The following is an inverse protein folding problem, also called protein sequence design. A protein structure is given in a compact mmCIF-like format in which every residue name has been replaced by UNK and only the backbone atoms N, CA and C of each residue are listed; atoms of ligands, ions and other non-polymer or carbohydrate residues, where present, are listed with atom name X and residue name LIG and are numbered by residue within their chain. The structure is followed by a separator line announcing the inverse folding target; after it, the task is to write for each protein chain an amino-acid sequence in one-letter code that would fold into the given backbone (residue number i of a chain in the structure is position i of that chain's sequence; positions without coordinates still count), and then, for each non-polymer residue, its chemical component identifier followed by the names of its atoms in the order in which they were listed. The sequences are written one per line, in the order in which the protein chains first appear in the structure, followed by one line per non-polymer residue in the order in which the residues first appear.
data_IF_768208095390
#
_entry.id   IF_768208095390
#
_cell.length_a   1.000
_cell.length_b   1.000
_cell.length_c   1.000
_cell.angle_alpha   90.00
_cell.angle_beta   90.00
_cell.angle_gamma   90.00
#
_symmetry.space_group_name_H-M   'P 1'
#
loop_
_entity.id
_entity.type
_entity.pdbx_description
1 polymer ?
#
# COMPACT_ATOMS: atom_id res chain seq x y z
N UNK A 1 14.34 25.21 2.20
CA UNK A 1 15.35 24.84 3.15
C UNK A 1 15.75 23.28 3.09
N UNK A 2 14.84 22.37 2.76
CA UNK A 2 14.98 20.80 2.49
C UNK A 2 15.00 20.77 0.88
N UNK A 3 15.96 21.91 -0.05
CA UNK A 3 15.97 21.83 -1.42
C UNK A 3 14.97 21.26 -2.14
N UNK A 4 13.52 21.65 -1.77
CA UNK A 4 12.46 20.99 -2.58
C UNK A 4 12.28 22.14 -3.57
N UNK A 5 12.34 21.71 -4.86
CA UNK A 5 11.42 22.36 -6.21
C UNK A 5 10.91 23.59 -5.93
N UNK A 6 11.17 24.54 -6.01
CA UNK A 6 10.00 26.10 -5.74
C UNK A 6 9.02 25.81 -6.21
N UNK A 7 8.68 25.23 -7.59
CA UNK A 7 7.68 25.17 -8.08
C UNK A 7 6.29 24.21 -7.34
N UNK A 8 7.05 23.03 -6.64
CA UNK A 8 6.82 21.83 -6.27
C UNK A 8 6.06 22.51 -4.94
N UNK A 9 7.05 23.54 -4.43
CA UNK A 9 6.64 24.04 -2.70
C UNK A 9 5.14 24.76 -2.97
N UNK A 10 5.35 25.55 -3.90
CA UNK A 10 4.04 26.70 -4.41
C UNK A 10 2.94 25.83 -4.81
N UNK A 11 3.12 24.66 -5.21
CA UNK A 11 1.60 24.49 -5.54
C UNK A 11 0.82 23.45 -3.80
N UNK A 12 1.77 23.06 -3.27
CA UNK A 12 2.19 22.03 -2.23
C UNK A 12 1.29 23.04 -1.29
N UNK A 13 1.74 24.25 -0.99
CA UNK A 13 1.55 25.10 -0.31
C UNK A 13 -0.12 25.48 -0.31
N UNK A 14 -0.47 26.21 -2.11
CA UNK A 14 -1.83 26.27 -2.20
C UNK A 14 -2.56 25.27 -2.06
N UNK A 15 -2.43 23.73 -2.34
CA UNK A 15 -3.51 22.47 -2.19
C UNK A 15 -3.49 22.55 -0.65
N UNK A 16 -2.29 22.77 0.18
CA UNK A 16 -2.71 22.66 1.50
C UNK A 16 -4.03 23.60 2.43
N UNK A 17 -3.54 24.89 1.66
CA UNK A 17 -4.63 25.81 1.90
C UNK A 17 -5.64 25.62 1.88
N UNK A 18 -5.70 25.81 0.72
CA UNK A 18 -7.34 25.11 -0.07
C UNK A 18 -7.92 24.42 0.76
N UNK A 19 -7.37 22.82 0.95
CA UNK A 19 -8.02 21.80 1.69
C UNK A 19 -7.95 22.20 3.50
N UNK A 20 -6.98 23.20 4.19
CA UNK A 20 -7.38 23.72 5.71
C UNK A 20 -8.27 24.71 5.45
N UNK A 21 -8.42 25.79 4.29
CA UNK A 21 -10.28 26.67 4.13
C UNK A 21 -11.11 26.37 4.45
N UNK A 22 -11.48 25.27 3.23
CA UNK A 22 -12.32 24.17 3.42
C UNK A 22 -13.45 23.36 3.67
N UNK A 23 -12.00 22.63 4.65
CA UNK A 23 -12.13 21.62 5.87
C UNK A 23 -13.00 22.27 7.11
N UNK A 24 -14.19 21.63 7.59
CA UNK A 24 -14.97 21.82 8.96
C UNK A 24 -13.49 21.02 9.99
N UNK A 25 -13.52 21.86 11.02
CA UNK A 25 -12.53 21.01 11.82
C UNK A 25 -13.41 20.22 12.58
N UNK A 26 -12.89 18.96 12.05
CA UNK A 26 -13.77 17.41 13.38
C UNK A 26 -13.55 17.84 14.45
N UNK A 27 -14.70 17.76 15.51
CA UNK A 27 -14.94 18.05 17.11
C UNK A 27 -13.62 17.78 17.93
N UNK A 28 -12.88 16.41 16.76
CA UNK A 28 -11.96 15.21 17.76
C UNK A 28 -10.51 16.43 17.58
N UNK A 29 -10.21 16.99 16.72
CA UNK A 29 -8.67 17.58 16.79
C UNK A 29 -8.34 19.36 16.17
N UNK A 30 -7.49 19.62 17.22
CA UNK A 30 -7.49 20.50 17.36
C UNK A 30 -7.05 21.23 15.99
N UNK A 31 -7.26 22.54 15.47
CA UNK A 31 -6.88 23.31 14.42
C UNK A 31 -5.52 22.95 14.23
N UNK A 32 -4.84 23.02 14.96
CA UNK A 32 -2.82 22.80 14.50
C UNK A 32 -2.86 21.38 14.07
N UNK A 33 -3.49 20.38 14.95
CA UNK A 33 -3.70 18.92 14.65
C UNK A 33 -3.83 18.78 13.19
N UNK A 34 -5.38 19.33 12.55
CA UNK A 34 -6.07 19.15 11.46
C UNK A 34 -5.26 19.73 9.86
N UNK A 35 -4.64 21.28 10.34
CA UNK A 35 -3.34 21.22 9.63
C UNK A 35 -1.97 20.16 9.80
N UNK A 36 -1.79 19.89 10.51
CA UNK A 36 -0.48 19.02 10.55
C UNK A 36 -0.80 17.39 9.33
N UNK A 37 -2.40 16.99 10.17
CA UNK A 37 -3.15 15.84 9.21
C UNK A 37 -3.22 16.35 7.40
N UNK A 38 -3.90 17.42 7.46
CA UNK A 38 -4.16 17.87 5.81
C UNK A 38 -2.21 17.91 5.40
N UNK A 39 -1.21 18.39 5.92
CA UNK A 39 0.02 18.41 5.31
C UNK A 39 0.70 16.95 5.68
N UNK A 40 -0.04 16.01 5.88
CA UNK A 40 0.88 14.36 5.95
C UNK A 40 0.12 14.28 4.81
N UNK A 41 -1.26 14.18 4.97
CA UNK A 41 -2.11 13.46 3.66
C UNK A 41 -1.54 13.90 2.30
N UNK A 42 -1.06 15.24 2.32
CA UNK A 42 -0.83 15.55 1.19
C UNK A 42 0.56 15.68 0.90
N UNK A 43 1.66 15.11 1.43
CA UNK A 43 2.84 14.78 1.62
C UNK A 43 3.17 13.48 0.88
N UNK A 44 1.82 12.59 1.55
CA UNK A 44 1.49 11.42 1.10
C UNK A 44 0.68 11.45 -0.34
N UNK A 45 -0.11 12.06 -1.03
CA UNK A 45 -0.19 11.84 -2.18
C UNK A 45 0.76 12.55 -3.26
N UNK A 46 1.58 13.28 -2.76
CA UNK A 46 2.83 13.90 -3.83
C UNK A 46 3.79 12.64 -3.62
N UNK A 47 4.11 12.25 -2.68
CA UNK A 47 5.18 10.77 -2.61
C UNK A 47 4.16 9.37 -3.33
N UNK A 48 3.04 9.62 -3.46
CA UNK A 48 2.00 8.58 -3.97
C UNK A 48 2.18 7.72 -3.79
N UNK A 49 1.67 6.20 -4.43
CA UNK A 49 1.83 4.40 -3.87
C UNK A 49 2.73 4.00 -3.91
N UNK A 50 3.38 3.40 -3.11
CA UNK A 50 4.31 2.23 -3.27
C UNK A 50 4.26 1.47 -4.68
N UNK A 51 5.12 1.19 -5.42
CA UNK A 51 5.02 0.20 -6.23
C UNK A 51 6.48 -0.56 -6.27
N UNK A 52 5.90 -2.00 -6.40
CA UNK A 52 7.03 -3.23 -6.69
C UNK A 52 8.08 -2.74 -7.49
N UNK A 53 9.05 -3.75 -7.62
CA UNK A 53 9.73 -4.22 -9.10
C UNK A 53 9.06 -5.12 -10.03
N UNK A 54 8.58 -4.64 -10.96
CA UNK A 54 8.14 -5.31 -12.24
C UNK A 54 8.89 -6.77 -12.56
N UNK A 55 8.88 -7.90 -12.11
CA UNK A 55 9.30 -9.25 -13.03
C UNK A 55 8.24 -10.30 -12.98
N UNK A 56 7.22 -9.41 -13.62
CA UNK A 56 6.75 -9.83 -15.51
C UNK A 56 7.16 -10.56 -16.22
N UNK A 57 6.30 -11.52 -16.58
CA UNK A 57 6.88 -12.46 -18.05
C UNK A 57 7.69 -12.90 -17.77
N UNK A 58 8.65 -13.65 -19.11
CA UNK A 58 9.94 -14.59 -18.93
C UNK A 58 11.24 -13.87 -18.47
N UNK A 59 11.79 -14.85 -17.26
CA UNK A 59 13.23 -14.67 -17.18
C UNK A 59 14.16 -14.81 -18.64
N UNK A 60 15.71 -14.22 -18.33
CA UNK A 60 15.72 -13.44 -17.23
C UNK A 60 15.36 -11.59 -17.25
N UNK A 61 14.75 -11.26 -15.99
CA UNK A 61 14.53 -10.34 -15.90
C UNK A 61 15.56 -9.03 -15.69
N UNK A 62 15.26 -8.26 -17.02
CA UNK A 62 16.93 -7.34 -16.90
C UNK A 62 16.29 -6.10 -16.35
N UNK A 63 17.29 -5.99 -15.34
CA UNK A 63 16.86 -4.07 -14.62
C UNK A 63 18.26 -3.24 -14.97
N UNK A 64 18.33 -2.39 -15.19
CA UNK A 64 19.03 -1.20 -15.77
C UNK A 64 19.17 -0.17 -14.70
N UNK A 65 20.11 -0.09 -14.18
CA UNK A 65 20.43 1.09 -13.02
C UNK A 65 21.01 2.01 -13.79
N UNK A 66 20.54 3.45 -13.50
CA UNK A 66 21.20 4.70 -13.90
C UNK A 66 21.33 5.95 -13.06
N UNK A 67 21.85 6.79 -13.54
CA UNK A 67 21.98 7.94 -12.79
C UNK A 67 24.09 8.48 -12.58
N UNK A 68 24.03 9.67 -11.94
CA UNK A 68 24.78 10.68 -12.19
C UNK A 68 25.97 9.74 -11.13
N UNK A 69 27.44 10.07 -11.08
CA UNK A 69 28.41 9.90 -10.37
C UNK A 69 28.26 10.13 -9.14
N UNK A 70 28.93 8.76 -8.55
CA UNK A 70 28.41 8.86 -6.82
C UNK A 70 27.25 8.70 -6.19
N UNK A 71 26.44 8.78 -7.11
CA UNK A 71 25.18 8.48 -6.54
C UNK A 71 24.16 7.00 -5.66
N UNK A 72 25.45 6.46 -5.69
CA UNK A 72 25.11 4.66 -5.09
C UNK A 72 24.78 3.93 -6.05
N UNK A 73 25.13 3.78 -7.46
CA UNK A 73 24.58 2.74 -8.15
C UNK A 73 25.01 1.55 -8.09
N UNK A 74 26.49 1.33 -8.07
CA UNK A 74 27.46 0.34 -7.77
C UNK A 74 26.82 -0.83 -6.02
N UNK A 75 26.62 0.53 -5.08
CA UNK A 75 26.10 -0.41 -4.02
C UNK A 75 24.58 -1.02 -3.90
N UNK A 76 23.77 0.11 -4.65
CA UNK A 76 22.66 -0.05 -4.89
C UNK A 76 22.45 -1.89 -5.59
N UNK A 77 22.98 -1.88 -6.54
CA UNK A 77 22.86 -2.74 -7.78
C UNK A 77 23.65 -4.20 -7.02
N UNK A 78 24.05 -3.99 -5.87
CA UNK A 78 24.90 -5.57 -4.42
C UNK A 78 23.20 -5.33 -3.83
N UNK A 79 22.70 -4.62 -3.27
CA UNK A 79 21.88 -4.64 -2.53
C UNK A 79 20.44 -4.79 -2.99
N UNK A 80 19.78 -4.96 -4.36
CA UNK A 80 19.02 -4.98 -5.11
C UNK A 80 18.97 -6.57 -5.12
N UNK A 81 20.81 -6.97 -5.76
CA UNK A 81 20.76 -8.13 -6.03
C UNK A 81 20.27 -9.02 -4.60
N UNK A 82 20.77 -8.66 -3.74
CA UNK A 82 20.92 -9.47 -2.01
C UNK A 82 19.70 -9.78 -1.96
N UNK A 83 18.53 -8.61 -2.04
CA UNK A 83 17.13 -8.61 -2.31
C UNK A 83 16.20 -9.80 -2.94
N UNK A 84 17.12 -9.29 -3.83
CA UNK A 84 16.03 -10.24 -5.04
C UNK A 84 16.51 -11.76 -5.00
N UNK A 85 17.77 -12.37 -4.38
CA UNK A 85 18.07 -13.94 -4.02
C UNK A 85 17.17 -13.74 -2.84
N UNK A 86 17.07 -12.98 -1.72
CA UNK A 86 16.08 -13.31 -0.81
C UNK A 86 14.36 -13.35 -0.78
N UNK A 87 13.89 -13.17 -2.56
CA UNK A 87 12.75 -13.22 -2.67
C UNK A 87 12.89 -14.29 -3.48
N UNK A 88 13.79 -15.37 -3.57
CA UNK A 88 14.14 -16.43 -4.91
C UNK A 88 14.51 -16.22 -5.86
N UNK A 89 14.76 -15.24 -6.26
CA UNK A 89 15.54 -15.02 -7.39
C UNK A 89 17.13 -15.67 -7.58
N UNK A 90 17.40 -15.87 -9.09
CA UNK A 90 18.80 -16.05 -9.00
C UNK A 90 19.43 -15.32 -9.89
N UNK A 91 20.01 -13.68 -8.82
CA UNK A 91 20.79 -12.30 -9.71
C UNK A 91 21.90 -12.84 -10.58
N UNK A 92 22.05 -12.27 -11.35
CA UNK A 92 23.32 -11.95 -11.90
C UNK A 92 23.99 -10.33 -12.08
N UNK A 93 25.23 -9.59 -11.72
CA UNK A 93 25.35 -8.40 -11.80
C UNK A 93 26.07 -8.40 -12.50
N UNK A 94 26.01 -7.25 -13.17
CA UNK A 94 26.42 -6.60 -14.68
C UNK A 94 27.43 -5.74 -14.23
N UNK A 95 29.03 -5.52 -14.59
CA UNK A 95 29.87 -4.40 -14.51
C UNK A 95 29.50 -3.62 -15.84
N UNK A 96 28.53 -2.94 -16.34
CA UNK A 96 28.14 -2.43 -17.45
C UNK A 96 29.13 -0.65 -17.63
N UNK A 97 30.50 -0.57 -16.39
CA UNK A 97 30.88 0.62 -16.81
C UNK A 97 32.79 0.33 -16.59
N UNK A 98 33.00 -0.76 -17.66
CA UNK A 98 34.17 -1.33 -17.76
C UNK A 98 35.57 -0.25 -17.89
N UNK A 99 34.81 0.97 -18.34
CA UNK A 99 36.31 1.90 -18.36
C UNK A 99 36.25 3.08 -16.93
N UNK A 100 35.86 2.67 -15.99
CA UNK A 100 36.48 3.56 -15.10
C UNK A 100 36.86 2.41 -14.22
N UNK A 101 37.84 3.01 -13.53
CA UNK A 101 38.97 2.03 -12.74
C UNK A 101 38.66 2.11 -11.46
N UNK A 102 38.79 0.10 -11.00
CA UNK A 102 38.31 0.17 -9.96
C UNK A 102 36.45 -0.38 -9.64
N UNK A 103 35.75 -0.14 -10.96
CA UNK A 103 33.99 -0.10 -11.13
C UNK A 103 34.08 -1.75 -11.04
N UNK A 104 34.97 -2.43 -11.80
CA UNK A 104 34.41 -3.47 -12.04
C UNK A 104 34.91 -4.40 -11.08
N UNK A 105 35.95 -4.22 -10.18
CA UNK A 105 36.57 -4.87 -9.00
C UNK A 105 36.04 -4.54 -8.34
N UNK A 106 35.29 -3.33 -7.73
CA UNK A 106 34.19 -3.18 -6.83
C UNK A 106 32.99 -3.62 -6.66
N UNK A 107 32.50 -3.85 -7.83
CA UNK A 107 31.35 -4.99 -7.92
C UNK A 107 31.85 -6.43 -7.64
N UNK A 108 32.47 -6.77 -8.03
CA UNK A 108 33.63 -8.30 -7.65
C UNK A 108 33.49 -8.87 -6.55
N UNK A 109 34.12 -7.77 -5.92
CA UNK A 109 34.19 -7.50 -4.49
C UNK A 109 33.15 -7.79 -3.95
N UNK A 110 31.88 -7.31 -4.35
CA UNK A 110 30.47 -6.99 -3.48
C UNK A 110 30.04 -8.37 -3.84
N UNK A 111 30.11 -8.50 -4.88
CA UNK A 111 29.52 -9.93 -5.48
C UNK A 111 29.87 -11.59 -4.78
N UNK A 112 31.32 -11.40 -4.64
CA UNK A 112 32.46 -12.15 -3.74
C UNK A 112 31.69 -12.52 -2.32
N UNK A 113 31.64 -10.87 -1.41
CA UNK A 113 31.12 -11.27 -0.25
C UNK A 113 29.34 -11.25 -0.01
N UNK A 114 28.86 -11.14 -1.12
CA UNK A 114 27.01 -11.36 -1.30
C UNK A 114 27.34 -13.02 -1.80
N UNK A 115 27.98 -13.76 -1.94
CA UNK A 115 27.79 -14.87 -3.22
C UNK A 115 26.82 -14.76 -4.22
N UNK A 116 26.90 -13.76 -5.01
CA UNK A 116 26.04 -13.02 -5.64
C UNK A 116 27.64 -12.87 -7.45
N UNK A 117 26.81 -14.08 -8.49
CA UNK A 117 27.81 -13.79 -9.88
C UNK A 117 27.61 -12.61 -10.44
N UNK A 118 28.90 -12.14 -10.60
CA UNK A 118 29.10 -10.96 -11.47
C UNK A 118 29.88 -11.18 -12.88
N UNK A 119 29.26 -10.66 -13.74
CA UNK A 119 29.47 -10.68 -15.49
C UNK A 119 30.76 -9.61 -15.50
N UNK A 120 31.35 -9.62 -16.26
CA UNK A 120 32.59 -8.61 -16.53
C UNK A 120 33.42 -8.93 -17.57
N UNK A 121 34.00 -8.00 -18.37
CA UNK A 121 34.48 -7.89 -19.78
C UNK A 121 35.65 -7.21 -19.80
N UNK A 122 36.82 -6.76 -20.24
CA UNK A 122 37.63 -6.29 -20.35
C UNK A 122 37.50 -4.64 -20.92
N UNK A 123 38.31 -4.19 -20.26
CA UNK A 123 37.51 -2.91 -20.79
C UNK A 123 37.75 -2.02 -21.78
N UNK A 124 38.37 -2.85 -23.25
CA UNK A 124 37.96 -2.46 -24.89
C UNK A 124 36.65 -3.09 -25.17
N UNK A 125 35.85 -3.80 -24.29
CA UNK A 125 34.44 -3.94 -24.78
C UNK A 125 33.33 -2.79 -24.67
N UNK A 126 32.35 -2.51 -25.88
CA UNK A 126 31.81 -1.11 -25.45
C UNK A 126 30.69 -1.99 -24.46
N UNK A 127 30.06 -0.83 -23.50
CA UNK A 127 29.15 -1.52 -22.07
C UNK A 127 27.87 -2.02 -22.87
N UNK A 128 27.19 -1.86 -24.41
CA UNK A 128 26.38 -2.27 -24.78
C UNK A 128 26.29 -3.39 -25.32
N UNK A 129 27.78 -3.85 -25.76
CA UNK A 129 28.24 -5.29 -25.83
C UNK A 129 28.10 -6.38 -24.43
N UNK A 130 28.39 -5.46 -23.99
CA UNK A 130 28.85 -6.62 -22.43
C UNK A 130 27.06 -6.35 -21.90
N UNK A 131 26.25 -5.82 -21.64
CA UNK A 131 25.18 -6.07 -21.59
C UNK A 131 24.46 -7.37 -22.07
N UNK A 132 24.58 -7.20 -23.84
CA UNK A 132 24.08 -8.12 -24.46
C UNK A 132 24.56 -9.64 -24.17
N UNK A 133 25.99 -9.30 -24.16
CA UNK A 133 26.58 -10.69 -23.58
C UNK A 133 25.63 -11.30 -22.40
N UNK A 134 26.24 -10.74 -20.82
CA UNK A 134 25.50 -10.59 -19.48
C UNK A 134 24.17 -11.51 -19.87
N UNK A 135 22.93 -10.55 -20.92
CA UNK A 135 22.05 -11.28 -20.41
C UNK A 135 21.88 -12.49 -21.58
N UNK A 136 22.84 -12.85 -22.59
CA UNK A 136 22.99 -14.14 -23.29
C UNK A 136 23.16 -15.33 -22.06
N UNK A 137 24.37 -14.95 -21.24
CA UNK A 137 24.78 -15.90 -20.29
C UNK A 137 23.67 -16.06 -19.46
N UNK A 138 22.79 -15.13 -19.02
CA UNK A 138 21.68 -15.43 -17.94
C UNK A 138 20.93 -16.26 -18.66
N UNK A 139 20.54 -15.68 -19.40
CA UNK A 139 19.52 -17.28 -20.41
C UNK A 139 20.33 -18.87 -20.40
N UNK A 140 22.01 -18.86 -20.28
CA UNK A 140 22.24 -20.18 -21.17
C UNK A 140 22.47 -21.03 -19.46
N UNK A 141 22.63 -19.88 -18.40
CA UNK A 141 23.09 -20.22 -16.82
C UNK A 141 21.80 -20.24 -16.04
N UNK A 142 20.87 -19.91 -16.35
CA UNK A 142 19.39 -20.46 -16.10
C UNK A 142 19.38 -18.48 -14.68
N UNK A 143 20.34 -17.53 -14.83
CA UNK A 143 19.43 -16.83 -14.23
C UNK A 143 18.33 -16.24 -14.75
N UNK A 144 17.28 -15.69 -12.84
CA UNK A 144 16.54 -15.36 -13.12
C UNK A 144 15.94 -13.69 -13.34
N UNK A 145 17.50 -13.01 -12.87
CA UNK A 145 17.39 -11.55 -13.00
C UNK A 145 19.00 -11.34 -12.98
N UNK A 146 18.91 -10.13 -13.70
CA UNK A 146 19.81 -9.32 -14.43
C UNK A 146 20.03 -7.72 -14.29
N UNK A 147 20.62 -7.15 -13.13
CA UNK A 147 21.19 -6.13 -12.71
C UNK A 147 22.35 -5.42 -13.56
N UNK A 148 21.89 -4.37 -14.25
CA UNK A 148 23.38 -3.82 -15.20
C UNK A 148 23.35 -2.31 -14.33
N UNK A 149 24.87 -2.27 -13.89
CA UNK A 149 25.32 -0.96 -13.25
C UNK A 149 26.14 -0.33 -14.33
N UNK A 150 25.52 0.25 -14.80
CA UNK A 150 25.86 1.36 -15.82
C UNK A 150 26.62 2.18 -15.22
N UNK A 151 27.54 3.17 -16.23
CA UNK A 151 28.53 3.96 -16.05
C UNK A 151 27.77 5.44 -15.41
N UNK A 152 28.40 6.49 -14.33
CA UNK A 152 27.61 7.40 -14.09
C UNK A 152 29.01 8.41 -14.77
N UNK A 153 28.01 9.79 -14.77
CA UNK A 153 29.24 11.04 -15.47
C UNK A 153 28.87 11.96 -14.70
N UNK A 154 29.58 13.07 -14.17
CA UNK A 154 29.80 14.37 -13.32
C UNK A 154 28.25 15.02 -14.00
N UNK A 155 28.02 15.11 -15.22
CA UNK A 155 27.07 15.50 -15.78
C UNK A 155 26.75 14.68 -16.99
N UNK A 156 25.14 15.04 -17.21
CA UNK A 156 24.38 14.45 -18.53
C UNK A 156 25.44 15.05 -19.73
N UNK A 157 25.69 14.20 -20.59
CA UNK A 157 26.14 14.20 -22.07
C UNK A 157 26.03 13.33 -22.82
N UNK A 158 25.69 13.86 -23.96
CA UNK A 158 25.05 13.14 -24.96
C UNK A 158 25.52 11.80 -25.26
N UNK A 159 26.61 11.62 -25.14
CA UNK A 159 27.73 10.11 -25.48
C UNK A 159 27.69 8.90 -24.28
N UNK A 160 27.15 9.47 -23.18
CA UNK A 160 26.66 8.25 -22.00
C UNK A 160 25.00 7.98 -22.39
N UNK A 161 24.51 9.10 -22.67
CA UNK A 161 23.22 9.10 -22.99
C UNK A 161 22.82 8.22 -24.27
N UNK A 162 23.30 8.62 -25.04
CA UNK A 162 23.61 7.53 -26.52
C UNK A 162 24.17 6.13 -25.88
N UNK A 163 25.09 5.91 -25.64
CA UNK A 163 25.14 3.96 -24.53
C UNK A 163 24.88 4.10 -24.08
N UNK A 164 23.47 4.79 -23.16
CA UNK A 164 22.26 4.05 -22.27
C UNK A 164 21.01 3.81 -23.10
N UNK A 165 20.34 4.48 -24.15
CA UNK A 165 19.77 4.46 -24.89
C UNK A 165 19.67 2.91 -25.83
N UNK A 166 21.34 2.84 -26.44
CA UNK A 166 22.03 1.78 -27.13
C UNK A 166 21.83 0.06 -26.20
N UNK A 167 22.28 0.38 -25.11
CA UNK A 167 21.74 -0.59 -23.95
C UNK A 167 20.50 -0.73 -23.71
N UNK A 168 19.45 0.11 -23.69
CA UNK A 168 18.00 0.01 -23.59
C UNK A 168 17.65 -0.89 -24.53
N UNK A 169 18.01 -0.69 -25.94
CA UNK A 169 17.68 -0.87 -27.50
C UNK A 169 17.95 -2.57 -27.20
N UNK A 170 19.32 -3.28 -26.66
CA UNK A 170 19.69 -4.23 -27.37
C UNK A 170 19.45 -4.78 -25.91
N UNK A 171 18.77 -4.66 -24.75
CA UNK A 171 18.82 -6.07 -24.19
C UNK A 171 16.86 -6.01 -23.18
N UNK A 172 16.14 -4.61 -24.23
CA UNK A 172 14.72 -4.22 -23.45
C UNK A 172 14.79 -4.49 -22.08
N UNK A 173 15.32 -3.11 -21.10
CA UNK A 173 15.65 -3.97 -20.08
C UNK A 173 13.67 -3.46 -19.42
N UNK A 174 13.13 -4.68 -18.76
CA UNK A 174 11.77 -4.43 -17.38
C UNK A 174 11.61 -3.12 -16.89
N UNK A 175 12.96 -2.74 -16.40
CA UNK A 175 13.05 -1.93 -14.99
C UNK A 175 14.27 -0.72 -15.55
N UNK A 176 14.24 0.38 -15.93
CA UNK A 176 15.03 1.25 -15.75
C UNK A 176 15.29 2.32 -14.39
N UNK A 177 15.75 2.06 -13.57
CA UNK A 177 16.17 2.89 -12.10
C UNK A 177 16.64 3.65 -12.27
N UNK A 178 16.38 4.70 -11.75
CA UNK A 178 17.01 6.12 -11.36
C UNK A 178 17.58 5.77 -10.47
N UNK A 179 18.87 5.57 -9.78
CA UNK A 179 19.77 5.92 -8.36
C UNK A 179 19.99 7.35 -8.26
N UNK A 180 19.07 8.36 -7.92
CA UNK A 180 19.37 9.03 -6.92
C UNK A 180 20.14 9.70 -5.57
N UNK A 181 20.68 10.84 -5.25
CA UNK A 181 21.18 11.16 -3.88
C UNK A 181 19.86 12.13 -3.12
N UNK A 182 19.65 11.52 -2.29
CA UNK A 182 18.64 12.61 -1.61
C UNK A 182 19.03 13.85 -1.01
N UNK A 183 20.65 13.93 -1.17
CA UNK A 183 20.92 14.97 -0.69
C UNK A 183 20.58 16.03 -2.24
N UNK A 184 20.68 15.42 -3.04
CA UNK A 184 20.55 16.35 -4.83
C UNK A 184 19.40 16.90 -4.72
N UNK A 185 19.50 18.13 -4.28
CA UNK A 185 18.13 19.09 -4.73
C UNK A 185 17.85 19.66 -5.98
N UNK A 186 17.67 21.09 -6.33
CA UNK A 186 17.24 21.13 -7.77
C UNK A 186 18.07 20.54 -8.89
N UNK A 187 18.84 20.36 -8.83
CA UNK A 187 19.77 19.25 -9.93
C UNK A 187 19.07 17.99 -10.57
N UNK A 188 18.52 17.53 -9.05
CA UNK A 188 18.02 16.51 -9.23
C UNK A 188 16.62 16.13 -9.96
N UNK A 189 15.94 17.27 -10.12
CA UNK A 189 14.84 17.39 -11.04
C UNK A 189 15.35 17.38 -12.39
N UNK A 190 16.20 18.14 -12.73
CA UNK A 190 16.42 18.43 -14.41
C UNK A 190 16.85 17.37 -14.37
N UNK A 191 18.08 16.78 -13.86
CA UNK A 191 18.96 15.12 -14.31
C UNK A 191 17.72 14.26 -14.39
N UNK A 192 16.31 13.67 -13.66
CA UNK A 192 15.77 13.00 -13.74
C UNK A 192 14.62 13.33 -14.95
N UNK A 193 14.75 14.48 -15.20
CA UNK A 193 13.38 14.67 -16.15
C UNK A 193 14.53 14.37 -18.06
N UNK A 194 15.61 14.94 -17.75
CA UNK A 194 16.52 13.85 -18.60
C UNK A 194 16.79 12.76 -18.72
N UNK A 195 17.03 12.05 -18.24
CA UNK A 195 16.99 10.97 -17.87
C UNK A 195 15.45 9.89 -18.45
N UNK A 196 14.73 10.97 -17.97
CA UNK A 196 12.99 9.41 -18.00
C UNK A 196 13.10 10.31 -19.48
N UNK A 197 13.30 11.17 -20.14
CA UNK A 197 12.86 11.29 -21.55
C UNK A 197 13.56 10.70 -22.77
N UNK A 198 15.04 10.20 -22.53
CA UNK A 198 15.72 9.38 -23.16
C UNK A 198 15.60 8.08 -23.13
N UNK A 199 16.01 7.45 -21.91
CA UNK A 199 15.81 6.42 -21.51
C UNK A 199 14.58 5.81 -20.81
N UNK A 200 13.82 6.39 -20.23
CA UNK A 200 12.42 6.09 -20.09
C UNK A 200 12.33 5.41 -18.65
N UNK A 201 12.33 6.21 -18.07
CA UNK A 201 12.42 5.60 -16.50
C UNK A 201 11.23 5.29 -15.69
N UNK A 202 11.69 4.12 -15.41
CA UNK A 202 10.47 3.21 -14.86
C UNK A 202 10.08 3.32 -13.20
N UNK A 203 11.19 3.55 -12.28
CA UNK A 203 11.67 4.02 -10.99
C UNK A 203 12.69 4.51 -10.51
N UNK A 204 12.20 4.97 -9.17
CA UNK A 204 13.41 5.49 -8.49
C UNK A 204 13.77 4.81 -7.61
N UNK A 205 14.93 5.29 -7.09
CA UNK A 205 15.92 4.67 -5.84
C UNK A 205 16.54 5.68 -5.18
N UNK A 206 16.08 6.01 -3.91
CA UNK A 206 16.72 7.16 -3.08
C UNK A 206 17.69 6.69 -2.10
N UNK A 207 19.22 6.98 -2.17
CA UNK A 207 20.04 6.94 -1.78
C UNK A 207 20.64 7.82 -0.60
N UNK A 208 21.20 7.41 0.73
CA UNK A 208 21.26 8.45 1.77
C UNK A 208 20.52 8.81 2.26
N UNK A 209 19.45 8.15 2.30
CA UNK A 209 18.42 8.41 3.22
C UNK A 209 18.42 8.64 4.42
N UNK A 210 19.79 7.88 5.81
CA UNK A 210 19.87 8.10 6.55
C UNK A 210 20.43 8.95 7.07
N UNK A 211 21.11 10.08 6.17
CA UNK A 211 21.58 11.41 6.38
C UNK A 211 20.22 12.20 6.93
N UNK A 212 20.50 14.20 7.16
CA UNK A 212 20.02 14.95 7.36
C UNK A 212 18.91 15.18 6.27
N UNK A 213 19.44 14.63 4.63
CA UNK A 213 17.87 15.07 4.40
C UNK A 213 16.37 14.78 4.68
N UNK A 214 15.92 15.95 4.40
CA UNK A 214 14.39 15.57 4.52
C UNK A 214 13.73 15.44 3.29
N UNK A 215 14.36 14.16 2.77
CA UNK A 215 13.41 13.68 1.61
C UNK A 215 13.41 14.85 0.29
N UNK A 216 13.72 16.13 0.57
CA UNK A 216 12.87 16.90 -0.66
C UNK A 216 13.07 16.92 -2.46
N UNK A 217 14.48 15.85 -2.25
CA UNK A 217 14.53 15.30 -3.78
C UNK A 217 13.93 14.92 -4.53
N UNK A 218 13.33 13.65 -3.09
CA UNK A 218 11.98 12.79 -3.77
C UNK A 218 10.83 13.41 -4.02
N UNK A 219 10.52 14.24 -3.51
CA UNK A 219 8.97 14.95 -3.71
C UNK A 219 8.93 15.94 -4.96
N UNK A 220 10.46 16.77 -5.58
CA UNK A 220 10.44 17.55 -6.25
C UNK A 220 10.83 16.51 -7.73
N UNK A 221 11.14 15.29 -7.37
CA UNK A 221 11.48 14.14 -9.23
C UNK A 221 10.06 13.90 -9.42
N UNK A 222 10.11 13.24 -8.25
CA UNK A 222 8.78 12.71 -8.71
C UNK A 222 7.03 13.57 -9.20
N UNK A 223 7.26 14.97 -8.56
CA UNK A 223 6.20 15.36 -8.95
C UNK A 223 6.41 16.45 -10.29
N UNK A 224 7.74 16.17 -10.96
CA UNK A 224 7.90 16.64 -12.25
C UNK A 224 8.09 15.38 -13.35
N UNK A 225 8.21 14.29 -12.78
CA UNK A 225 9.00 13.16 -13.37
C UNK A 225 7.53 12.22 -13.96
N UNK A 226 6.78 11.88 -12.56
CA UNK A 226 5.70 11.08 -12.21
C UNK A 226 6.07 9.41 -12.15
N UNK A 227 7.26 9.71 -12.18
CA UNK A 227 8.23 7.98 -11.68
C UNK A 227 7.69 7.68 -10.08
N UNK A 228 7.59 6.84 -9.74
CA UNK A 228 7.23 6.57 -8.96
C UNK A 228 8.84 5.90 -7.56
N UNK A 229 8.98 6.05 -7.09
CA UNK A 229 9.96 5.59 -6.01
C UNK A 229 9.29 4.42 -5.82
N UNK A 230 10.38 3.32 -5.65
CA UNK A 230 10.25 2.26 -5.39
C UNK A 230 11.11 1.62 -3.84
N UNK A 231 12.49 2.40 -3.67
CA UNK A 231 12.90 1.93 -2.95
C UNK A 231 14.03 3.41 -2.30
N UNK A 232 14.31 3.05 -0.79
CA UNK A 232 15.41 3.67 -0.60
C UNK A 232 15.71 2.73 0.69
N UNK A 233 17.43 3.92 0.13
CA UNK A 233 18.56 3.15 0.65
C UNK A 233 19.05 4.25 2.15
N UNK A 234 19.03 3.23 3.20
CA UNK A 234 18.90 3.74 4.57
C UNK A 234 20.32 3.75 5.41
N UNK A 235 21.58 3.64 4.35
CA UNK A 235 22.74 3.26 5.08
C UNK A 235 23.98 2.79 4.13
N UNK A 236 24.92 2.56 4.44
CA UNK A 236 25.79 1.76 3.93
C UNK A 236 26.30 0.37 3.81
N UNK A 237 25.55 -0.60 4.74
CA UNK A 237 25.42 -1.84 4.75
C UNK A 237 24.67 -2.34 3.78
N UNK A 238 24.88 -3.44 3.21
CA UNK A 238 24.10 -4.70 2.12
C UNK A 238 22.84 -4.74 2.46
N UNK A 239 22.56 -4.65 3.71
CA UNK A 239 20.89 -5.11 3.70
C UNK A 239 20.12 -3.43 3.89
N UNK A 240 20.61 -2.44 4.21
CA UNK A 240 20.22 -1.18 4.17
C UNK A 240 19.56 -0.42 3.14
N UNK A 241 19.02 -1.04 2.31
CA UNK A 241 18.19 -1.12 1.75
C UNK A 241 16.21 -1.45 1.92
N UNK A 242 15.64 -0.16 2.10
CA UNK A 242 14.22 -0.48 2.11
C UNK A 242 13.58 -0.61 0.99
N UNK A 243 11.75 -1.16 0.88
CA UNK A 243 11.07 -0.94 0.12
C UNK A 243 10.52 0.62 0.26
N UNK A 244 10.24 0.90 -0.21
CA UNK A 244 9.23 2.56 -0.47
C UNK A 244 7.88 2.75 0.22
N UNK A 245 7.73 3.25 1.75
CA UNK A 245 6.71 3.73 1.77
C UNK A 245 6.31 5.26 2.25
N UNK A 246 5.28 5.92 1.36
CA UNK A 246 4.92 7.46 1.35
C UNK A 246 4.36 7.81 2.59
N UNK A 247 4.00 6.70 3.83
CA UNK A 247 3.46 6.81 4.96
C UNK A 247 4.85 7.29 5.81
N UNK A 248 5.58 6.34 5.66
CA UNK A 248 6.69 6.30 6.42
C UNK A 248 7.80 7.47 6.26
N UNK A 249 8.22 8.18 5.17
CA UNK A 249 8.49 9.19 4.42
C UNK A 249 8.02 9.95 5.08
N UNK A 250 6.51 10.81 4.59
CA UNK A 250 5.87 11.64 4.96
C UNK A 250 6.01 12.00 7.00
N UNK A 251 6.30 10.96 7.62
CA UNK A 251 5.86 11.30 8.68
C UNK A 251 7.40 11.16 9.11
N UNK A 252 8.00 10.84 8.54
CA UNK A 252 9.98 11.34 9.12
C UNK A 252 10.10 12.93 8.43
N UNK A 253 9.13 13.30 7.37
CA UNK A 253 9.43 14.91 6.90
C UNK A 253 8.92 15.88 7.95
N UNK A 254 7.61 15.08 8.61
CA UNK A 254 7.22 16.25 9.26
C UNK A 254 7.72 15.80 11.29
N UNK A 255 8.48 15.76 11.42
CA UNK A 255 9.37 14.89 12.57
C UNK A 255 8.84 14.96 13.61
N UNK A 256 7.06 14.22 13.03
CA UNK A 256 5.89 14.37 14.53
C UNK A 256 5.15 12.89 14.59
N UNK A 257 6.25 11.72 14.35
CA UNK A 257 5.22 10.70 14.20
C UNK A 257 3.99 10.32 15.35
N UNK A 258 4.96 11.17 16.63
CA UNK A 258 4.32 10.71 17.83
C UNK A 258 2.58 11.28 17.86
N UNK A 259 2.58 12.65 17.17
CA UNK A 259 1.45 13.96 17.14
C UNK A 259 0.70 13.07 15.72
N UNK A 260 1.26 12.28 14.84
CA UNK A 260 0.21 11.64 13.72
C UNK A 260 -0.27 10.24 14.32
N UNK A 261 0.24 9.48 15.10
CA UNK A 261 -0.48 8.78 16.24
C UNK A 261 -1.16 9.12 17.16
N UNK A 262 -1.23 10.38 17.76
CA UNK A 262 -2.43 11.14 18.89
C UNK A 262 -3.55 11.07 17.89
N UNK A 263 -3.23 12.21 16.77
CA UNK A 263 -4.14 12.13 15.44
C UNK A 263 -5.54 10.70 14.98
N UNK A 264 -4.03 9.84 14.92
CA UNK A 264 -5.34 8.41 14.72
C UNK A 264 -5.73 7.69 15.64
N UNK A 265 -5.16 7.66 16.96
CA UNK A 265 -6.18 7.55 18.20
C UNK A 265 -7.42 8.26 18.80
N UNK A 266 -7.03 9.92 18.74
CA UNK A 266 -8.27 10.45 18.72
C UNK A 266 -9.26 10.44 17.36
N UNK A 267 -9.11 10.03 16.32
CA UNK A 267 -10.32 9.68 15.31
C UNK A 267 -10.61 7.86 15.81
N UNK A 268 -10.03 7.35 16.10
CA UNK A 268 -10.25 6.00 16.84
C UNK A 268 -11.57 6.29 18.21
N UNK A 269 -10.67 6.99 18.75
CA UNK A 269 -11.49 7.72 20.02
C UNK A 269 -13.14 7.92 19.80
N UNK A 270 -13.24 8.98 18.58
CA UNK A 270 -14.45 9.70 18.10
C UNK A 270 -15.33 7.94 17.86
N UNK A 271 -14.76 7.28 17.03
CA UNK A 271 -15.59 6.31 16.10
C UNK A 271 -16.13 5.56 17.61
N UNK A 272 -14.74 5.40 18.80
CA UNK A 272 -15.53 4.42 19.63
C UNK A 272 -16.61 5.96 20.64
N UNK A 273 -16.72 6.87 20.12
CA UNK A 273 -17.95 7.31 21.16
C UNK A 273 -18.94 7.16 19.93
N UNK A 274 -18.86 7.04 18.81
CA UNK A 274 -20.48 6.62 17.84
C UNK A 274 -20.33 5.27 18.40
N UNK A 275 -19.28 3.96 18.16
CA UNK A 275 -19.32 2.99 18.80
C UNK A 275 -20.15 2.82 20.52
N UNK A 276 -19.78 4.08 20.99
CA UNK A 276 -20.48 4.00 22.50
C UNK A 276 -22.09 4.71 22.65
N UNK A 277 -22.49 5.41 21.93
CA UNK A 277 -23.20 5.65 21.24
C UNK A 277 -24.48 4.74 20.70
N UNK A 278 -23.82 3.45 20.18
CA UNK A 278 -24.27 2.59 19.75
C UNK A 278 -24.39 1.49 21.16
N UNK A 279 -23.31 1.63 21.82
CA UNK A 279 -23.41 0.60 23.06
C UNK A 279 -24.44 1.20 23.77
N UNK A 280 -24.79 2.40 24.13
CA UNK A 280 -25.85 3.21 25.06
C UNK A 280 -27.10 2.77 24.52
N UNK A 281 -27.44 2.71 22.96
CA UNK A 281 -28.89 2.28 22.66
C UNK A 281 -28.48 0.71 23.06
N UNK A 282 -27.75 -0.08 22.74
CA UNK A 282 -27.65 -1.70 23.38
C UNK A 282 -27.57 -1.74 24.54
N UNK A 283 -27.21 -0.74 25.51
CA UNK A 283 -27.09 -1.07 26.83
C UNK A 283 -28.71 -0.25 27.30
N UNK A 284 -29.14 0.27 26.65
CA UNK A 284 -30.81 0.95 26.87
C UNK A 284 -31.90 -0.38 26.59
N UNK A 285 -31.37 -1.01 26.25
CA UNK A 285 -32.51 -2.86 25.94
C UNK A 285 -33.84 -2.36 24.85
N UNK A 286 -33.47 -1.52 23.75
CA UNK A 286 -34.29 -1.17 23.01
C UNK A 286 -34.30 -1.32 21.70
N UNK A 287 -33.50 -2.60 21.57
CA UNK A 287 -33.01 -2.99 20.31
C UNK A 287 -34.34 -3.77 19.39
N UNK A 288 -34.77 -2.80 18.81
CA UNK A 288 -36.41 -3.11 18.43
C UNK A 288 -35.73 -3.70 16.56
N UNK A 289 -36.80 -4.20 15.75
CA UNK A 289 -36.77 -4.62 14.17
C UNK A 289 -35.92 -3.76 13.51
N UNK A 290 -36.38 -2.71 13.91
CA UNK A 290 -35.69 -1.61 12.83
C UNK A 290 -34.13 -1.38 12.65
N UNK A 291 -33.30 -1.44 14.36
CA UNK A 291 -31.77 -1.71 14.08
C UNK A 291 -31.50 -2.78 13.42
N UNK A 292 -32.18 -4.32 13.59
CA UNK A 292 -32.46 -5.68 13.24
C UNK A 292 -31.83 -5.85 11.52
N UNK A 293 -32.75 -4.83 10.99
CA UNK A 293 -32.68 -4.60 9.43
C UNK A 293 -31.71 -3.95 9.33
N UNK A 294 -31.27 -2.50 9.83
CA UNK A 294 -29.96 -2.32 9.68
C UNK A 294 -28.62 -3.00 9.36
N UNK A 295 -28.90 -4.02 10.73
CA UNK A 295 -27.18 -4.86 11.18
C UNK A 295 -27.61 -5.75 9.58
N UNK A 296 -28.48 -6.28 9.37
CA UNK A 296 -28.69 -6.94 7.99
C UNK A 296 -27.77 -6.65 6.42
N UNK A 297 -28.43 -5.04 6.91
CA UNK A 297 -27.77 -4.59 5.36
C UNK A 297 -26.66 -3.92 5.43
N UNK A 298 -26.04 -3.61 6.63
CA UNK A 298 -24.57 -3.81 6.96
C UNK A 298 -23.97 -5.30 6.28
N UNK A 299 -24.35 -6.19 7.09
CA UNK A 299 -23.85 -7.47 6.59
C UNK A 299 -24.00 -7.40 5.41
N UNK A 300 -24.96 -7.30 4.55
CA UNK A 300 -24.88 -7.85 3.42
C UNK A 300 -24.25 -6.62 1.80
N UNK A 301 -23.84 -5.71 2.61
CA UNK A 301 -22.76 -4.76 2.00
C UNK A 301 -20.99 -5.13 2.15
N UNK A 302 -20.85 -5.91 3.31
CA UNK A 302 -19.49 -6.29 3.35
C UNK A 302 -19.32 -7.94 2.22
N UNK A 303 -19.98 -8.24 1.55
CA UNK A 303 -19.94 -9.51 1.02
C UNK A 303 -20.29 -10.95 1.37
N UNK A 304 -20.78 -12.06 0.84
CA UNK A 304 -20.94 -13.50 1.12
C UNK A 304 -20.55 -13.64 2.31
N UNK A 305 -21.13 -14.02 3.64
CA UNK A 305 -20.52 -14.31 5.11
C UNK A 305 -20.22 -15.53 5.35
N UNK A 306 -19.86 -15.95 3.69
CA UNK A 306 -19.03 -17.72 4.26
C UNK A 306 -17.48 -16.79 3.75
N UNK A 307 -16.93 -15.97 3.66
CA UNK A 307 -15.45 -15.54 3.42
C UNK A 307 -15.32 -14.90 5.01
N UNK A 308 -16.11 -14.32 5.86
CA UNK A 308 -15.87 -14.43 7.24
C UNK A 308 -15.80 -15.61 8.11
N UNK A 309 -16.52 -16.27 7.81
CA UNK A 309 -17.10 -17.71 8.48
C UNK A 309 -15.25 -18.75 8.15
N UNK A 310 -15.10 -18.67 7.57
CA UNK A 310 -13.65 -19.18 7.18
C UNK A 310 -12.39 -18.82 8.00
N UNK A 311 -12.40 -17.46 8.55
CA UNK A 311 -11.23 -16.62 9.50
C UNK A 311 -11.37 -17.48 10.68
N UNK A 312 -12.38 -18.43 11.17
CA UNK A 312 -12.66 -18.46 12.49
C UNK A 312 -12.39 -19.85 13.01
N UNK A 313 -11.10 -20.51 13.95
CA UNK A 313 -10.68 -21.65 14.37
C UNK A 313 -11.66 -22.53 14.65
N UNK A 314 -12.20 -23.61 14.54
CA UNK A 314 -12.99 -24.55 14.75
C UNK A 314 -13.89 -24.89 14.33
N UNK A 315 -14.44 -23.83 12.86
CA UNK A 315 -15.94 -23.88 12.15
C UNK A 315 -16.36 -24.37 11.25
N UNK A 316 -15.24 -25.23 10.63
CA UNK A 316 -15.02 -25.53 9.13
C UNK A 316 -15.67 -27.12 8.81
N UNK A 317 -16.36 -27.61 10.16
CA UNK A 317 -16.98 -28.86 9.76
C UNK A 317 -18.47 -29.00 9.64
N UNK A 318 -19.10 -27.79 10.18
CA UNK A 318 -20.63 -27.35 9.93
C UNK A 318 -20.96 -27.00 9.08
N UNK A 319 -19.88 -25.78 8.31
CA UNK A 319 -20.40 -25.01 7.09
C UNK A 319 -20.75 -25.95 6.43
N UNK A 320 -19.90 -27.16 5.43
CA UNK A 320 -20.14 -27.63 4.50
C UNK A 320 -21.78 -28.69 4.21
N UNK A 321 -22.35 -28.01 5.14
CA UNK A 321 -23.49 -28.97 4.80
C UNK A 321 -24.96 -28.19 4.40
N UNK A 322 -25.02 -26.29 4.54
CA UNK A 322 -25.65 -25.34 4.29
C UNK A 322 -25.73 -24.96 2.65
N UNK A 323 -26.05 -24.95 1.75
CA UNK A 323 -26.50 -24.54 0.43
C UNK A 323 -25.89 -22.72 0.65
N UNK A 324 -24.79 -22.47 -0.11
CA UNK A 324 -24.91 -20.51 0.06
C UNK A 324 -25.80 -20.13 -0.76
N UNK A 325 -26.61 -20.33 -1.79
CA UNK A 325 -27.79 -19.68 -2.06
C UNK A 325 -29.42 -19.44 -1.71
N UNK A 326 -29.24 -20.57 -0.42
CA UNK A 326 -30.25 -21.27 0.80
C UNK A 326 -29.90 -19.57 1.56
N UNK A 327 -28.95 -18.78 1.90
CA UNK A 327 -28.79 -17.81 2.92
C UNK A 327 -28.38 -16.65 1.96
N UNK A 328 -28.61 -16.64 0.92
CA UNK A 328 -28.80 -15.14 0.30
C UNK A 328 -30.27 -14.97 -0.01
N UNK A 329 -31.42 -15.80 -0.20
CA UNK A 329 -32.72 -15.83 -0.44
C UNK A 329 -33.78 -15.51 0.88
N UNK A 330 -32.99 -16.48 2.15
CA UNK A 330 -33.37 -15.88 3.14
C UNK A 330 -33.40 -14.72 4.00
N UNK A 331 -32.18 -14.02 3.48
CA UNK A 331 -32.13 -12.79 4.09
C UNK A 331 -32.85 -11.53 2.93
N UNK A 332 -32.97 -11.89 2.04
CA UNK A 332 -33.82 -10.95 1.58
C UNK A 332 -35.46 -11.16 1.74
N UNK A 333 -35.93 -12.74 1.70
CA UNK A 333 -37.15 -12.58 3.09
C UNK A 333 -38.07 -12.00 3.78
N UNK A 334 -36.31 -12.63 4.83
CA UNK A 334 -36.44 -11.42 6.26
C UNK A 334 -36.54 -10.02 5.90
N UNK A 335 -35.70 -9.59 5.01
CA UNK A 335 -35.77 -8.23 4.56
C UNK A 335 -37.55 -7.78 4.21
N UNK A 336 -37.79 -8.73 3.56
CA UNK A 336 -38.97 -8.06 2.43
C UNK A 336 -40.24 -7.95 4.09
N UNK A 337 -40.20 -9.20 4.82
CA UNK A 337 -41.49 -9.05 5.82
C UNK A 337 -41.01 -8.30 7.18
N UNK A 338 -39.43 -7.30 7.09
CA UNK A 338 -39.46 -6.37 7.91
C UNK A 338 -39.97 -5.22 7.15
N UNK A 339 -39.45 -5.43 5.81
CA UNK A 339 -40.07 -3.89 5.29
C UNK A 339 -41.42 -3.92 4.90
N UNK A 340 -42.22 -4.71 5.30
CA UNK A 340 -43.94 -4.77 5.02
C UNK A 340 -44.46 -4.28 6.68
N UNK A 341 -43.87 -4.21 7.74
CA UNK A 341 -44.41 -3.69 9.14
C UNK A 341 -44.39 -2.03 8.87
N UNK A 342 -44.97 -1.69 9.59
CA UNK A 342 -45.19 0.01 10.27
C UNK A 342 -43.79 0.68 11.12
N UNK A 343 -43.57 1.39 10.99
CA UNK A 343 -42.47 1.96 12.08
C UNK A 343 -43.02 1.66 13.07
N UNK A 344 -44.35 1.56 13.72
CA UNK A 344 -44.60 1.19 15.36
C UNK A 344 -44.47 0.09 15.30
N UNK A 345 -44.80 -0.84 14.29
CA UNK A 345 -44.29 -2.45 14.71
C UNK A 345 -42.93 -3.05 14.36
N UNK A 346 -42.20 -2.33 14.04
CA UNK A 346 -40.94 -2.28 14.28
C UNK A 346 -40.07 -2.24 15.66
N UNK A 347 -40.68 -0.84 15.75
CA UNK A 347 -40.51 -0.50 16.91
C UNK A 347 -40.94 -1.13 18.08
N UNK A 348 -41.98 -2.17 18.15
CA UNK A 348 -42.31 -2.72 18.92
C UNK A 348 -43.69 -4.24 18.62
N UNK A 349 -42.62 -5.01 18.54
CA UNK A 349 -42.69 -6.35 17.72
C UNK A 349 -44.16 -6.95 18.57
N UNK A 350 -44.05 -6.30 20.09
CA UNK A 350 -45.29 -7.19 20.75
C UNK A 350 -46.92 -6.96 20.14
N UNK A 351 -46.95 -5.89 19.75
CA UNK A 351 -48.12 -5.52 19.14
C UNK A 351 -48.93 -6.57 17.91
N UNK A 352 -47.91 -7.60 17.12
CA UNK A 352 -48.08 -7.70 15.72
C UNK A 352 -49.48 -9.11 16.53
N UNK A 353 -50.35 -8.43 16.52
CA UNK A 353 -51.57 -9.52 16.02
C UNK A 353 -51.80 -10.64 15.29
N UNK A 354 -52.93 -11.61 14.84
CA UNK A 354 -52.90 -12.36 13.94
C UNK A 354 -53.55 -11.27 12.70
N UNK A 355 -53.85 -10.21 12.63
CA UNK A 355 -54.23 -9.83 11.75
C UNK A 355 -53.35 -8.88 11.06
N UNK A 356 -52.62 -8.03 11.82
CA UNK A 356 -51.17 -7.45 11.31
C UNK A 356 -50.35 -8.76 10.65
N UNK A 357 -50.17 -9.69 11.36
CA UNK A 357 -49.18 -10.81 10.92
C UNK A 357 -49.80 -11.45 9.41
N UNK A 358 -51.14 -11.39 9.23
CA UNK A 358 -51.69 -11.54 7.93
C UNK A 358 -51.15 -10.51 6.77
N UNK A 359 -51.64 -9.47 7.40
CA UNK A 359 -51.09 -8.55 6.14
C UNK A 359 -49.63 -8.24 5.80
N UNK A 360 -48.66 -8.75 7.15
CA UNK A 360 -47.36 -8.54 6.37
C UNK A 360 -47.01 -9.57 5.68
N UNK A 361 -47.81 -11.15 6.09
CA UNK A 361 -47.02 -12.09 4.97
C UNK A 361 -47.94 -11.90 3.68
N UNK A 362 -48.69 -11.09 3.10
CA UNK A 362 -49.68 -10.57 2.02
C UNK A 362 -48.54 -9.66 1.55
N UNK A 363 -48.43 -8.85 2.23
CA UNK A 363 -47.30 -7.74 1.61
C UNK A 363 -45.72 -8.30 1.32
N UNK A 364 -45.30 -9.09 2.14
CA UNK A 364 -43.89 -9.58 1.66
C UNK A 364 -43.66 -10.97 0.59
N UNK A 365 -45.09 -11.16 0.69
CA UNK A 365 -45.02 -12.96 -0.07
C UNK A 365 -44.83 -13.93 0.54
N UNK A 366 -44.91 -14.09 1.70
CA UNK A 366 -44.53 -14.88 2.61
C UNK A 366 -45.57 -15.50 3.54
N UNK A 367 -45.84 -16.34 4.32
CA UNK A 367 -46.29 -17.37 5.44
C UNK A 367 -46.52 -16.54 6.94
N UNK A 368 -47.57 -16.53 7.30
CA UNK A 368 -47.73 -16.22 9.02
C UNK A 368 -46.49 -17.07 9.81
N UNK A 369 -46.46 -18.60 9.20
CA UNK A 369 -45.37 -19.21 9.86
C UNK A 369 -43.98 -18.41 10.06
N UNK A 370 -43.50 -18.26 8.84
CA UNK A 370 -41.86 -17.66 8.73
C UNK A 370 -42.25 -16.02 9.78
N UNK A 371 -42.83 -15.34 9.52
CA UNK A 371 -42.98 -14.36 10.38
C UNK A 371 -42.97 -14.80 11.51
N UNK A 372 -43.54 -15.79 12.30
CA UNK A 372 -43.46 -16.21 13.39
C UNK A 372 -41.75 -16.65 14.19
N UNK A 373 -41.27 -16.93 12.90
CA UNK A 373 -39.71 -17.92 13.22
C UNK A 373 -39.15 -16.61 13.31
N UNK A 374 -39.29 -15.98 12.58
CA UNK A 374 -38.71 -14.64 12.60
C UNK A 374 -38.24 -13.90 13.81
N UNK A 375 -39.82 -13.85 14.41
CA UNK A 375 -39.81 -13.37 15.72
C UNK A 375 -39.40 -14.11 16.97
N UNK A 376 -39.50 -15.36 16.49
CA UNK A 376 -38.69 -15.86 17.42
C UNK A 376 -37.32 -15.97 17.69
N UNK A 377 -36.85 -16.23 16.34
CA UNK A 377 -35.12 -15.61 16.28
C UNK A 377 -34.66 -14.28 16.75
N UNK A 378 -35.47 -13.34 16.02
CA UNK A 378 -35.40 -12.06 16.96
C UNK A 378 -35.64 -11.97 18.51
N UNK A 379 -36.37 -12.45 18.97
CA UNK A 379 -36.47 -12.89 20.70
C UNK A 379 -35.32 -13.66 21.56
N UNK A 380 -34.86 -14.39 20.68
CA UNK A 380 -33.58 -15.26 21.27
C UNK A 380 -32.26 -14.15 20.94
N UNK A 381 -32.26 -13.47 20.17
CA UNK A 381 -30.85 -12.56 19.94
C UNK A 381 -30.90 -11.07 20.86
N UNK A 382 -32.36 -10.79 20.74
CA UNK A 382 -32.70 -9.84 22.06
C UNK A 382 -32.29 -10.63 23.52
N UNK A 383 -32.83 -11.67 23.86
CA UNK A 383 -31.85 -12.61 25.03
C UNK A 383 -30.47 -12.32 24.91
N UNK A 384 -30.03 -12.31 23.72
CA UNK A 384 -28.44 -12.83 23.83
C UNK A 384 -27.99 -11.55 24.36
N UNK A 385 -28.07 -10.45 23.69
CA UNK A 385 -28.29 -9.04 23.62
C UNK A 385 -28.17 -8.85 24.83
N UNK A 386 -29.36 -8.87 25.59
CA UNK A 386 -29.54 -8.58 26.76
C UNK A 386 -29.32 -9.17 28.03
N UNK A 387 -28.50 -10.57 28.19
CA UNK A 387 -27.20 -11.24 28.97
C UNK A 387 -25.81 -10.61 28.34
N UNK A 388 -25.27 -10.38 27.26
CA UNK A 388 -24.30 -9.54 27.02
C UNK A 388 -24.03 -8.02 27.98
N UNK A 389 -25.11 -7.31 27.71
CA UNK A 389 -25.10 -6.46 28.33
C UNK A 389 -25.09 -6.18 29.76
N UNK A 390 -25.26 -7.44 30.70
CA UNK A 390 -25.62 -7.47 31.84
C UNK A 390 -24.40 -7.86 32.47
N UNK A 391 -23.33 -8.21 31.94
CA UNK A 391 -21.70 -8.49 32.02
C UNK A 391 -21.89 -9.58 33.46
N UNK A 392 -22.94 -10.68 33.26
CA UNK A 392 -23.30 -12.02 33.17
C UNK A 392 -23.33 -12.96 32.81
N UNK A 393 -21.60 -13.00 31.50
CA UNK A 393 -21.43 -14.20 30.97
C UNK A 393 -19.87 -13.85 29.92
N UNK A 394 -19.10 -14.47 30.92
CA UNK A 394 -18.25 -14.41 30.01
C UNK A 394 -17.67 -15.93 30.05
N UNK A 395 -17.74 -16.50 29.39
CA UNK A 395 -16.96 -17.64 29.02
C UNK A 395 -15.35 -17.67 28.93
N UNK A 396 -15.10 -18.33 30.07
CA UNK A 396 -13.58 -18.60 30.47
C UNK A 396 -12.79 -18.55 29.21
N UNK A 397 -12.02 -17.77 28.74
CA UNK A 397 -10.52 -18.21 27.50
C UNK A 397 -9.75 -17.06 28.44
N UNK A 398 -8.73 -17.74 27.87
CA UNK A 398 -7.40 -17.43 28.37
C UNK A 398 -7.66 -16.78 29.65
N UNK A 399 -6.69 -17.90 30.53
CA UNK A 399 -5.73 -17.47 31.71
C UNK A 399 -4.56 -17.72 30.77
#
# INVERSE_FOLDING_TARGET
EADVNYRVVKEFVARVRERAVGAEVMHSLTPAQQVVKIVHEELIRLLGEPRKMDLSGPPPHVIMLVGLQGSGKTTTAAKLALQLRKQGQRPLMVAADPRRPAAVTQLEVLGKQLDISVHSEGPRVPPPTVCANAVRRARESAYSAVLLDTGGRLHIDDELMRELEEIKARVSPREVLLVADAMTGQDAVRVAGEFHRRVGLTGLILTKMDGDARGGAALSIRSVTGVPIKYLGVGEKTDALEPFYPDRLASRILGMGDVLTLIERAEAAFDEEEALRMERKLRTATFDLEDFLKQLQQVKRMGPLSQLLEMIPGFSQISREIPQEVTDQQLKRIEAIINSMTREERRNPRILNASRKRRIARGSGTTVQEINQLLAQFRQMQRMIKQLSTGRGVFPMFR
#
